data_IF_250988131415
#
_entry.id   IF_250988131415
#
_cell.length_a   1.000
_cell.length_b   1.000
_cell.length_c   1.000
_cell.angle_alpha   90.00
_cell.angle_beta   90.00
_cell.angle_gamma   90.00
#
_symmetry.space_group_name_H-M   'P 1'
#
loop_
_entity.id
_entity.type
_entity.pdbx_description
1 polymer ?
#
# COMPACT_ATOMS: atom_id res chain seq x y z
N UNK A 1 -5.21 -15.43 -39.67
CA UNK A 1 -4.40 -14.20 -38.51
C UNK A 1 -5.33 -14.06 -37.60
N UNK A 2 -4.60 -15.10 -35.91
CA UNK A 2 -3.88 -14.39 -34.95
C UNK A 2 -3.45 -12.92 -34.93
N UNK A 3 -3.86 -12.35 -33.79
CA UNK A 3 -3.95 -12.63 -32.20
C UNK A 3 -4.31 -11.80 -31.43
N UNK A 4 -4.81 -11.52 -30.22
CA UNK A 4 -4.64 -11.03 -29.64
C UNK A 4 -5.04 -11.19 -27.94
N UNK A 5 -4.31 -11.34 -27.47
CA UNK A 5 -3.78 -11.41 -26.23
C UNK A 5 -4.15 -10.30 -25.28
N UNK A 6 -5.01 -10.07 -24.37
CA UNK A 6 -4.91 -8.81 -23.51
C UNK A 6 -4.85 -10.05 -22.10
N UNK A 7 -3.17 -9.82 -20.93
CA UNK A 7 -3.10 -10.70 -19.82
C UNK A 7 -3.75 -9.52 -18.87
N UNK A 8 -4.57 -10.34 -17.87
CA UNK A 8 -4.86 -10.37 -16.55
C UNK A 8 -4.06 -10.16 -16.00
N UNK A 9 -3.28 -9.54 -14.72
CA UNK A 9 -2.73 -9.68 -13.99
C UNK A 9 -3.45 -9.56 -12.64
N UNK A 10 -3.65 -11.25 -12.21
CA UNK A 10 -4.41 -11.62 -10.61
C UNK A 10 -3.71 -10.77 -9.66
N UNK A 11 -4.01 -9.60 -8.88
CA UNK A 11 -3.61 -9.64 -7.57
C UNK A 11 -3.67 -10.56 -6.54
N UNK A 12 -2.74 -11.07 -5.86
CA UNK A 12 -2.68 -12.05 -4.68
C UNK A 12 -2.97 -11.33 -3.39
N UNK A 13 -4.35 -11.45 -2.87
CA UNK A 13 -4.21 -11.03 -1.26
C UNK A 13 -3.92 -11.85 -0.48
N UNK A 14 -3.19 -11.25 0.69
CA UNK A 14 -2.26 -11.99 1.63
C UNK A 14 -3.25 -12.09 2.85
N UNK A 15 -3.55 -13.16 3.00
CA UNK A 15 -4.92 -13.24 4.68
C UNK A 15 -3.23 -13.54 5.68
N UNK A 16 -3.32 -12.83 6.54
CA UNK A 16 -3.14 -12.42 7.49
C UNK A 16 -3.49 -13.93 9.15
N UNK A 17 -3.12 -15.12 9.17
CA UNK A 17 -3.56 -15.64 9.73
C UNK A 17 -3.62 -15.23 11.43
N UNK A 18 -4.05 -15.31 12.57
CA UNK A 18 -4.29 -14.92 13.54
C UNK A 18 -4.56 -16.48 14.21
N UNK A 19 -3.55 -17.21 15.18
CA UNK A 19 -3.77 -18.54 16.17
C UNK A 19 -4.34 -18.26 17.09
N UNK A 20 -5.15 -18.68 17.59
CA UNK A 20 -5.92 -18.84 18.69
C UNK A 20 -5.56 -19.96 19.73
N UNK A 21 -4.87 -19.38 21.04
CA UNK A 21 -4.30 -20.69 21.81
C UNK A 21 -5.59 -21.68 22.89
N UNK A 22 -5.98 -22.27 23.22
CA UNK A 22 -6.96 -23.45 23.63
C UNK A 22 -6.53 -23.58 24.80
N UNK A 23 -7.03 -22.85 26.05
CA UNK A 23 -7.01 -23.45 27.27
C UNK A 23 -8.02 -24.37 27.90
N UNK A 24 -7.75 -25.64 27.81
CA UNK A 24 -8.09 -26.70 28.48
C UNK A 24 -8.62 -26.55 29.66
N UNK A 25 -9.80 -27.05 30.37
CA UNK A 25 -9.90 -26.83 31.81
C UNK A 25 -11.58 -28.39 31.75
N UNK A 26 -10.31 -29.25 32.99
CA UNK A 26 -10.57 -30.35 33.50
C UNK A 26 -11.75 -30.52 34.23
N UNK A 27 -13.10 -31.03 34.46
CA UNK A 27 -14.34 -31.36 35.14
C UNK A 27 -14.05 -31.93 36.49
N UNK A 28 -14.25 -31.21 37.24
CA UNK A 28 -15.03 -31.83 38.89
C UNK A 28 -15.73 -33.05 39.19
N UNK A 29 -15.61 -33.80 39.94
CA UNK A 29 -16.60 -35.10 40.25
C UNK A 29 -17.68 -34.81 40.99
N UNK A 30 -18.65 -35.51 40.99
CA UNK A 30 -19.55 -36.30 42.01
C UNK A 30 -20.81 -35.59 42.13
N UNK A 31 -21.58 -36.95 42.04
CA UNK A 31 -22.88 -37.56 43.17
C UNK A 31 -23.41 -38.22 42.49
N UNK A 32 -23.82 -39.50 43.59
CA UNK A 32 -24.81 -40.89 43.42
C UNK A 32 -26.23 -40.52 43.87
N UNK A 33 -27.34 -40.85 43.02
CA UNK A 33 -28.43 -41.66 43.92
C UNK A 33 -29.49 -42.18 42.77
N UNK A 34 -29.39 -43.95 42.52
CA UNK A 34 -30.14 -44.25 43.71
C UNK A 34 -31.55 -44.69 42.79
N UNK A 35 -31.97 -45.90 43.27
CA UNK A 35 -32.91 -46.80 42.31
C UNK A 35 -34.21 -46.22 41.85
N UNK A 36 -34.57 -46.40 41.06
CA UNK A 36 -35.88 -47.31 41.06
C UNK A 36 -36.85 -47.70 39.62
N UNK A 37 -37.28 -48.84 38.92
CA UNK A 37 -37.82 -48.60 37.67
C UNK A 37 -39.19 -48.36 38.25
N UNK A 38 -39.67 -47.83 36.92
CA UNK A 38 -40.95 -47.44 36.45
C UNK A 38 -41.19 -47.72 34.85
N UNK A 39 -41.60 -48.70 34.49
CA UNK A 39 -42.90 -48.39 33.03
C UNK A 39 -42.86 -47.82 31.67
N UNK A 40 -41.98 -48.31 30.84
CA UNK A 40 -42.08 -48.03 29.76
C UNK A 40 -43.45 -46.92 29.40
N UNK A 41 -43.46 -46.24 28.81
CA UNK A 41 -44.28 -45.21 28.06
C UNK A 41 -43.58 -44.58 26.84
N UNK A 42 -44.30 -44.53 25.63
CA UNK A 42 -44.06 -44.19 24.53
C UNK A 42 -43.69 -42.55 24.75
N UNK A 43 -42.72 -42.19 24.34
CA UNK A 43 -42.37 -40.69 24.18
C UNK A 43 -43.27 -40.01 23.44
N UNK A 44 -43.63 -38.49 23.81
CA UNK A 44 -44.02 -37.32 22.58
C UNK A 44 -43.00 -37.15 21.92
N UNK A 45 -43.55 -36.86 20.76
CA UNK A 45 -42.59 -36.50 19.85
C UNK A 45 -41.79 -34.68 20.23
N UNK A 46 -40.59 -34.42 20.06
CA UNK A 46 -40.06 -32.96 20.56
C UNK A 46 -40.74 -32.06 19.65
N UNK A 47 -41.03 -31.28 19.90
CA UNK A 47 -40.89 -29.78 18.82
C UNK A 47 -40.04 -29.66 18.33
N UNK A 48 -40.94 -29.28 17.05
CA UNK A 48 -40.01 -29.39 15.57
C UNK A 48 -39.26 -27.58 15.87
N UNK A 49 -37.58 -28.16 15.46
CA UNK A 49 -36.72 -26.95 16.10
C UNK A 49 -36.93 -26.53 15.00
N UNK A 50 -37.20 -24.71 15.04
CA UNK A 50 -37.23 -23.44 14.56
C UNK A 50 -35.96 -23.42 13.62
N UNK A 51 -36.58 -23.52 12.15
CA UNK A 51 -35.16 -23.52 11.03
C UNK A 51 -34.29 -22.37 11.19
N UNK A 52 -33.18 -22.81 11.73
CA UNK A 52 -32.18 -21.71 11.84
C UNK A 52 -31.72 -21.01 10.35
N UNK A 53 -32.47 -20.03 10.07
CA UNK A 53 -31.54 -19.72 8.90
C UNK A 53 -30.44 -19.07 8.78
N UNK A 54 -29.73 -18.69 7.94
CA UNK A 54 -28.50 -18.18 7.72
C UNK A 54 -28.18 -16.87 7.37
N UNK A 55 -27.98 -15.89 8.37
CA UNK A 55 -27.78 -14.52 8.69
C UNK A 55 -29.49 -13.88 8.56
N UNK A 56 -30.38 -14.70 8.22
CA UNK A 56 -32.04 -13.68 8.32
C UNK A 56 -31.84 -14.25 6.66
N UNK A 57 -30.63 -14.56 6.05
CA UNK A 57 -31.01 -14.15 4.48
C UNK A 57 -31.46 -15.76 3.84
N UNK A 58 -32.81 -15.90 3.16
CA UNK A 58 -32.97 -17.07 2.20
C UNK A 58 -34.54 -17.31 2.43
N UNK A 59 -35.06 -18.86 2.54
CA UNK A 59 -36.26 -19.27 2.84
C UNK A 59 -36.59 -20.01 3.90
N UNK A 60 -37.70 -20.33 4.87
CA UNK A 60 -36.77 -20.78 6.01
C UNK A 60 -37.43 -22.57 5.53
N UNK A 61 -37.85 -22.73 4.63
CA UNK A 61 -38.16 -24.22 3.96
C UNK A 61 -37.97 -24.17 2.54
N UNK A 62 -37.18 -24.95 2.27
CA UNK A 62 -37.49 -25.00 0.27
C UNK A 62 -38.64 -25.66 -0.28
N UNK A 63 -39.61 -26.45 0.32
CA UNK A 63 -40.55 -27.13 0.72
C UNK A 63 -41.71 -26.49 0.34
N UNK A 64 -42.41 -26.35 -1.25
CA UNK A 64 -43.66 -25.77 -1.53
C UNK A 64 -43.08 -24.24 -2.01
N UNK A 65 -42.03 -23.78 -2.09
CA UNK A 65 -41.37 -22.50 -3.14
C UNK A 65 -41.46 -23.23 -4.26
N UNK A 66 -41.36 -24.29 -4.49
CA UNK A 66 -41.18 -24.97 -6.05
C UNK A 66 -39.60 -24.78 -6.78
N UNK A 67 -38.59 -24.33 -5.75
CA UNK A 67 -37.74 -23.88 -6.16
C UNK A 67 -36.50 -24.87 -5.41
N UNK A 68 -35.31 -24.71 -5.80
CA UNK A 68 -34.66 -26.09 -4.64
C UNK A 68 -33.83 -24.58 -3.54
N UNK A 69 -34.15 -24.19 -3.14
CA UNK A 69 -33.60 -23.30 -1.92
C UNK A 69 -32.28 -22.85 -2.14
N UNK A 70 -31.63 -22.36 -3.54
CA UNK A 70 -30.47 -22.14 -3.42
C UNK A 70 -30.19 -19.85 -3.23
N UNK A 71 -29.06 -19.97 -2.58
CA UNK A 71 -29.37 -18.24 -2.08
C UNK A 71 -27.99 -18.36 -2.62
N UNK A 72 -28.26 -17.34 -3.87
CA UNK A 72 -26.56 -16.73 -4.38
C UNK A 72 -26.18 -15.21 -4.10
N UNK A 73 -24.89 -14.91 -3.53
CA UNK A 73 -25.17 -13.21 -3.34
C UNK A 73 -24.89 -12.48 -4.44
N UNK A 74 -25.67 -11.32 -3.88
CA UNK A 74 -25.74 -10.14 -5.02
C UNK A 74 -24.76 -9.61 -5.18
N UNK A 75 -23.86 -9.68 -6.43
CA UNK A 75 -22.75 -9.54 -7.12
C UNK A 75 -22.57 -7.85 -6.88
N UNK A 76 -23.71 -7.29 -7.70
CA UNK A 76 -23.87 -6.04 -7.87
C UNK A 76 -24.17 -4.78 -6.44
N UNK A 77 -24.41 -5.88 -5.53
CA UNK A 77 -24.64 -4.79 -4.21
C UNK A 77 -23.95 -4.32 -3.73
N UNK A 78 -23.83 -2.72 -4.02
CA UNK A 78 -22.45 -2.27 -3.55
C UNK A 78 -22.77 -1.93 -1.90
N UNK A 79 -21.99 -2.31 -1.40
CA UNK A 79 -21.57 -2.40 0.26
C UNK A 79 -21.62 -1.01 0.59
N UNK A 80 -22.61 -0.07 0.86
CA UNK A 80 -22.52 0.86 1.72
C UNK A 80 -21.45 0.61 3.12
N UNK A 81 -20.48 1.45 2.93
CA UNK A 81 -19.42 1.87 3.70
C UNK A 81 -19.99 1.98 5.57
N UNK A 82 -20.27 0.72 6.09
CA UNK A 82 -20.98 0.72 7.40
C UNK A 82 -20.31 1.60 8.15
N UNK A 83 -20.84 2.93 8.12
CA UNK A 83 -20.38 4.16 8.70
C UNK A 83 -21.65 5.30 9.11
N UNK A 84 -23.38 4.46 9.33
CA UNK A 84 -24.28 5.31 9.65
C UNK A 84 -24.10 6.23 10.78
N UNK A 85 -23.12 7.20 10.96
CA UNK A 85 -23.08 8.04 11.37
C UNK A 85 -23.18 9.46 10.33
N UNK A 86 -23.49 10.68 10.47
CA UNK A 86 -23.23 11.73 9.62
C UNK A 86 -22.31 11.71 8.89
N UNK A 87 -22.02 12.04 7.81
CA UNK A 87 -20.96 12.29 7.24
C UNK A 87 -20.17 13.20 7.55
N UNK A 88 -18.87 13.01 7.94
CA UNK A 88 -17.89 14.30 8.79
C UNK A 88 -18.10 15.31 7.60
N UNK A 89 -18.20 16.66 8.33
CA UNK A 89 -18.56 17.71 7.27
C UNK A 89 -17.19 17.64 6.47
N UNK A 90 -17.53 18.47 5.21
CA UNK A 90 -16.18 18.38 4.29
C UNK A 90 -15.05 18.92 5.08
N UNK A 91 -14.14 18.31 4.73
CA UNK A 91 -12.72 18.26 5.43
C UNK A 91 -12.31 20.05 5.83
N UNK A 92 -12.45 20.77 6.94
CA UNK A 92 -11.94 21.80 6.70
C UNK A 92 -11.09 22.52 6.00
N UNK A 93 -10.78 23.77 5.79
CA UNK A 93 -9.51 24.18 4.96
C UNK A 93 -8.06 23.92 5.62
N UNK A 94 -8.24 24.05 6.67
CA UNK A 94 -6.61 23.17 7.28
C UNK A 94 -6.93 21.84 7.63
N UNK A 95 -7.98 21.25 7.42
CA UNK A 95 -7.88 19.52 7.19
C UNK A 95 -6.96 19.34 5.74
N UNK A 96 -7.79 20.15 4.65
CA UNK A 96 -7.78 19.63 3.11
C UNK A 96 -5.67 20.65 3.10
N UNK A 97 -5.43 21.63 3.28
CA UNK A 97 -4.24 21.35 3.52
C UNK A 97 -2.89 20.54 4.23
N UNK A 98 -3.54 20.17 5.28
CA UNK A 98 -2.75 18.69 5.92
C UNK A 98 -2.67 17.93 4.65
N UNK A 99 -3.80 17.27 4.02
CA UNK A 99 -4.16 16.45 3.37
C UNK A 99 -3.28 16.60 2.23
N UNK A 100 -3.40 17.97 1.46
CA UNK A 100 -2.15 18.36 0.08
C UNK A 100 -1.22 18.17 0.76
N UNK A 101 -0.28 18.57 1.94
CA UNK A 101 1.02 18.43 2.35
C UNK A 101 1.14 17.25 2.28
N UNK A 102 0.43 16.29 2.92
CA UNK A 102 0.94 14.82 2.94
C UNK A 102 1.04 14.24 1.53
N UNK A 103 -0.01 14.51 0.38
CA UNK A 103 0.34 14.47 -0.90
C UNK A 103 2.04 14.85 -1.37
N UNK A 104 2.34 16.02 -0.91
CA UNK A 104 3.33 16.34 -1.52
C UNK A 104 4.55 16.40 -0.73
N UNK A 105 4.71 15.29 -0.61
CA UNK A 105 5.94 15.38 0.38
C UNK A 105 7.02 14.94 -0.20
N UNK A 106 7.90 15.91 -0.01
CA UNK A 106 9.24 16.62 -0.40
C UNK A 106 10.29 15.14 -0.47
N UNK A 107 10.94 14.82 -1.30
CA UNK A 107 12.05 13.65 -1.24
C UNK A 107 13.30 13.79 -0.04
N UNK A 108 13.49 13.02 1.00
CA UNK A 108 14.29 13.12 2.23
C UNK A 108 16.04 12.91 1.39
N UNK A 109 16.89 14.31 1.90
CA UNK A 109 18.10 13.77 1.01
C UNK A 109 19.07 12.34 1.29
N UNK A 110 18.27 12.80 2.92
CA UNK A 110 19.42 11.16 3.67
C UNK A 110 18.69 9.72 2.82
N UNK A 111 17.47 9.50 2.71
CA UNK A 111 16.93 8.44 1.68
C UNK A 111 17.91 8.22 0.90
N UNK A 112 17.92 9.15 -0.35
CA UNK A 112 18.42 9.05 -1.56
C UNK A 112 19.68 9.08 -1.21
N UNK A 113 20.56 9.54 -0.43
CA UNK A 113 21.90 9.30 -0.13
C UNK A 113 22.70 7.72 0.67
N UNK A 114 21.89 7.16 1.20
CA UNK A 114 21.67 5.46 1.22
C UNK A 114 21.19 4.98 0.61
N UNK A 115 20.25 4.94 -0.65
CA UNK A 115 19.86 4.50 -1.74
C UNK A 115 21.16 4.24 -2.67
N UNK A 116 22.00 5.33 -2.96
CA UNK A 116 23.36 5.69 -3.69
C UNK A 116 24.48 4.76 -3.20
N UNK A 117 25.10 5.03 -1.51
CA UNK A 117 25.14 3.99 -0.70
C UNK A 117 25.16 2.82 -1.09
N UNK A 118 24.09 1.98 -1.13
CA UNK A 118 23.58 0.90 -1.04
C UNK A 118 23.69 0.73 -2.27
N UNK A 119 23.53 0.82 -3.68
CA UNK A 119 24.22 0.70 -4.94
C UNK A 119 25.47 0.44 -5.23
N UNK A 120 26.58 1.21 -4.67
CA UNK A 120 27.86 1.46 -4.49
C UNK A 120 28.56 -0.08 -3.42
N UNK A 121 27.72 -0.12 -2.74
CA UNK A 121 28.16 -1.73 -1.75
C UNK A 121 27.92 -2.68 -2.62
N UNK A 122 26.28 -3.22 -3.52
CA UNK A 122 26.19 -3.82 -4.16
C UNK A 122 27.11 -4.53 -5.33
N UNK A 123 27.42 -3.29 -5.82
CA UNK A 123 28.25 -3.65 -6.41
C UNK A 123 30.00 -4.03 -6.72
N UNK A 124 30.16 -4.03 -4.87
CA UNK A 124 31.12 -4.09 -4.35
C UNK A 124 31.22 -5.77 -4.02
N UNK A 125 30.08 -5.93 -3.35
CA UNK A 125 29.71 -7.64 -3.33
C UNK A 125 30.05 -8.09 -4.29
N UNK A 126 29.04 -7.75 -5.35
CA UNK A 126 29.19 -8.70 -6.52
C UNK A 126 30.37 -8.55 -7.46
N UNK A 127 31.27 -7.63 -7.44
CA UNK A 127 33.26 -8.56 -7.76
C UNK A 127 33.95 -8.98 -6.56
N UNK A 128 33.34 -8.80 -5.76
CA UNK A 128 34.32 -9.53 -4.45
C UNK A 128 33.08 -11.43 -4.80
N UNK A 129 32.00 -11.32 -4.81
CA UNK A 129 31.77 -12.64 -5.38
C UNK A 129 32.81 -13.14 -6.32
N UNK A 130 32.66 -12.27 -7.66
CA UNK A 130 33.15 -13.04 -8.88
C UNK A 130 34.72 -13.43 -8.88
N UNK A 131 35.53 -12.59 -7.69
CA UNK A 131 36.58 -13.14 -7.61
C UNK A 131 36.69 -14.26 -6.48
N UNK A 132 36.12 -14.20 -6.09
CA UNK A 132 35.95 -15.46 -4.92
C UNK A 132 35.69 -17.04 -5.71
N UNK A 133 34.45 -17.03 -6.59
CA UNK A 133 34.56 -18.03 -7.90
C UNK A 133 35.68 -18.01 -8.47
N UNK A 134 36.41 -17.02 -8.87
CA UNK A 134 37.49 -17.46 -9.67
C UNK A 134 38.93 -17.65 -8.97
N UNK A 135 38.56 -18.13 -8.00
CA UNK A 135 40.01 -18.30 -6.49
C UNK A 135 40.93 -17.73 -6.23
N UNK A 136 40.80 -15.97 -6.53
CA UNK A 136 41.66 -15.20 -6.02
C UNK A 136 41.72 -15.42 -4.64
N UNK A 137 43.32 -14.75 -4.00
CA UNK A 137 43.13 -14.48 -2.34
C UNK A 137 42.63 -13.43 -1.87
N UNK A 138 42.36 -13.93 -0.51
CA UNK A 138 41.30 -13.04 -0.02
C UNK A 138 42.12 -11.02 -0.13
N UNK A 139 43.53 -11.26 0.12
CA UNK A 139 43.70 -9.75 -0.07
C UNK A 139 43.76 -9.16 -0.67
N UNK A 140 44.17 -9.86 -2.67
CA UNK A 140 43.95 -8.92 -3.48
C UNK A 140 42.27 -8.69 -4.03
N UNK A 141 41.38 -9.63 -3.45
CA UNK A 141 40.24 -8.60 -3.40
C UNK A 141 39.60 -7.85 -2.96
N UNK A 142 40.48 -7.31 -1.94
CA UNK A 142 40.40 -6.52 -0.44
C UNK A 142 40.89 -5.26 -1.40
N UNK A 143 42.05 -5.39 -1.96
CA UNK A 143 42.67 -4.41 -2.68
C UNK A 143 42.10 -3.56 -3.87
N UNK A 144 41.62 -4.57 -4.69
CA UNK A 144 40.56 -4.70 -6.06
C UNK A 144 39.27 -3.95 -5.34
N UNK A 145 38.56 -4.66 -4.48
CA UNK A 145 37.21 -3.67 -4.20
C UNK A 145 37.28 -2.38 -3.31
N UNK A 146 38.33 -1.93 -2.67
CA UNK A 146 38.65 -0.92 -2.15
C UNK A 146 38.86 0.26 -3.39
N UNK A 147 39.58 -0.28 -4.27
CA UNK A 147 39.57 0.79 -5.29
C UNK A 147 38.65 0.84 -6.09
N UNK A 148 38.07 0.18 -6.03
CA UNK A 148 36.81 -0.13 -7.02
C UNK A 148 35.75 0.79 -6.15
N UNK A 149 35.48 0.68 -4.93
CA UNK A 149 34.56 1.40 -3.97
C UNK A 149 35.09 2.69 -4.13
N UNK A 150 36.52 3.11 -4.13
CA UNK A 150 36.97 4.95 -4.08
C UNK A 150 36.53 4.75 -5.94
N UNK A 151 36.67 4.56 -6.84
CA UNK A 151 36.01 4.91 -8.25
C UNK A 151 34.50 5.09 -8.06
N UNK A 152 33.77 4.12 -7.61
CA UNK A 152 32.40 4.10 -7.71
C UNK A 152 31.80 5.21 -6.81
N UNK A 153 32.29 5.89 -6.22
CA UNK A 153 32.33 6.77 -5.55
C UNK A 153 32.52 8.31 -6.09
N UNK A 154 33.12 8.37 -6.68
CA UNK A 154 33.78 9.63 -7.80
C UNK A 154 32.55 9.58 -9.12
N UNK A 155 32.94 8.39 -9.41
CA UNK A 155 31.94 8.24 -10.54
C UNK A 155 29.68 8.55 -10.42
N UNK A 156 29.70 8.42 -8.82
CA UNK A 156 28.21 8.39 -8.60
C UNK A 156 28.30 10.58 -8.41
N UNK A 157 29.42 10.62 -7.82
CA UNK A 157 29.15 12.34 -7.87
C UNK A 157 29.50 13.18 -8.98
N UNK A 158 30.23 12.56 -9.86
CA UNK A 158 30.37 13.35 -11.06
C UNK A 158 28.95 12.91 -11.89
N UNK A 159 28.69 11.98 -11.93
CA UNK A 159 27.73 11.52 -12.97
C UNK A 159 26.35 11.32 -12.13
N UNK A 160 25.63 12.30 -11.71
CA UNK A 160 24.60 12.01 -11.46
C UNK A 160 23.58 11.33 -12.66
N UNK A 161 23.75 9.86 -12.71
CA UNK A 161 23.27 9.08 -13.61
C UNK A 161 21.83 9.05 -14.06
N UNK A 162 21.18 9.37 -15.01
CA UNK A 162 20.09 9.08 -14.94
C UNK A 162 19.51 8.29 -15.86
N UNK A 163 19.84 7.09 -15.29
CA UNK A 163 19.41 5.14 -16.10
C UNK A 163 18.49 4.53 -16.11
N UNK A 164 18.00 5.14 -14.63
CA UNK A 164 16.86 3.65 -14.26
C UNK A 164 15.51 4.42 -13.58
N UNK A 165 14.63 4.32 -14.52
CA UNK A 165 13.27 4.59 -14.24
C UNK A 165 13.17 3.89 -13.11
N UNK A 166 12.83 5.36 -11.58
CA UNK A 166 12.67 4.53 -10.09
C UNK A 166 11.73 3.55 -10.25
N UNK A 167 12.25 2.32 -9.92
CA UNK A 167 11.02 1.03 -9.44
C UNK A 167 10.14 1.59 -9.08
N UNK A 168 9.24 0.79 -9.03
CA UNK A 168 7.63 1.90 -8.07
C UNK A 168 7.51 1.53 -6.40
N UNK A 169 8.76 0.74 -6.49
CA UNK A 169 9.65 0.75 -4.66
C UNK A 169 9.83 2.48 -4.34
N UNK A 170 10.73 2.88 -5.07
CA UNK A 170 11.35 3.74 -4.36
C UNK A 170 10.84 4.90 -4.55
N UNK A 171 9.64 5.22 -3.53
CA UNK A 171 8.63 6.27 -3.31
C UNK A 171 9.64 7.69 -3.40
N UNK A 172 10.69 7.69 -2.91
CA UNK A 172 11.48 9.59 -2.83
C UNK A 172 12.46 9.16 -3.77
N UNK A 173 12.89 8.33 -4.29
CA UNK A 173 13.05 8.80 -6.01
C UNK A 173 11.61 9.14 -6.99
N UNK A 174 11.12 8.71 -6.44
CA UNK A 174 9.66 9.03 -7.76
C UNK A 174 9.27 10.40 -7.35
N UNK A 175 9.60 10.83 -5.78
CA UNK A 175 9.05 12.10 -5.43
C UNK A 175 10.11 13.26 -5.88
N UNK A 176 11.41 12.93 -6.11
CA UNK A 176 12.32 13.90 -6.26
C UNK A 176 12.20 13.67 -8.19
N UNK A 177 12.22 12.79 -9.12
CA UNK A 177 11.66 12.69 -10.48
C UNK A 177 10.83 13.72 -10.59
N UNK A 178 9.41 14.08 -9.57
CA UNK A 178 8.49 14.34 -10.24
C UNK A 178 8.77 15.96 -9.57
N UNK A 179 9.36 16.22 -8.22
CA UNK A 179 10.00 17.79 -8.38
C UNK A 179 10.77 18.21 -9.42
N UNK A 180 11.64 17.36 -9.75
CA UNK A 180 12.34 17.98 -11.31
C UNK A 180 11.45 18.39 -12.17
N UNK A 181 10.67 17.30 -12.58
CA UNK A 181 9.23 17.46 -13.79
C UNK A 181 8.50 18.94 -13.50
N UNK A 182 8.01 18.95 -12.18
CA UNK A 182 7.10 20.09 -11.98
C UNK A 182 7.84 21.06 -12.04
N UNK A 183 9.12 21.86 -11.45
CA UNK A 183 10.00 22.33 -11.70
C UNK A 183 10.46 22.80 -13.25
N UNK A 184 10.63 21.47 -13.86
CA UNK A 184 10.85 22.20 -15.56
C UNK A 184 9.53 22.35 -16.10
N UNK A 185 8.08 22.02 -15.89
CA UNK A 185 6.85 22.71 -16.25
C UNK A 185 6.97 23.86 -15.75
N UNK A 186 7.19 24.47 -14.54
CA UNK A 186 6.76 25.71 -13.63
C UNK A 186 7.61 26.96 -14.77
N UNK A 187 9.34 25.88 -14.92
CA UNK A 187 10.19 27.03 -15.57
C UNK A 187 9.05 27.62 -17.03
N UNK A 188 8.72 26.22 -17.58
CA UNK A 188 8.05 26.67 -18.82
C UNK A 188 7.18 27.66 -19.00
N UNK A 189 6.46 27.07 -18.10
CA UNK A 189 5.07 28.01 -17.72
C UNK A 189 5.46 29.32 -17.55
N UNK A 190 6.79 29.67 -16.94
CA UNK A 190 7.10 31.16 -16.92
C UNK A 190 6.60 31.46 -14.97
N UNK A 191 6.13 30.32 -14.50
CA UNK A 191 5.56 30.28 -13.45
C UNK A 191 6.55 30.74 -12.41
N UNK A 192 6.73 31.74 -11.35
CA UNK A 192 7.59 32.62 -10.61
C UNK A 192 7.49 31.67 -9.43
N UNK A 193 8.84 31.57 -8.94
CA UNK A 193 8.96 30.67 -7.12
C UNK A 193 8.44 31.31 -5.86
N UNK A 194 8.26 32.60 -6.11
CA UNK A 194 7.02 33.02 -5.03
C UNK A 194 5.82 32.48 -5.38
N UNK A 195 5.20 32.34 -6.96
CA UNK A 195 3.67 31.56 -6.70
C UNK A 195 3.13 30.45 -5.89
N UNK A 196 2.45 30.66 -5.22
CA UNK A 196 1.42 29.48 -4.33
C UNK A 196 0.30 28.93 -4.73
N UNK A 197 0.16 27.77 -5.12
CA UNK A 197 -0.82 27.17 -5.50
C UNK A 197 -2.53 27.29 -4.85
N UNK A 198 -3.71 27.77 -5.38
CA UNK A 198 -5.05 27.79 -4.69
C UNK A 198 -4.48 29.46 -4.74
N UNK A 199 -3.83 30.21 -4.68
CA UNK A 199 -3.82 31.82 -4.07
C UNK A 199 -4.37 33.19 -5.33
N UNK A 200 -4.99 32.19 -6.58
CA UNK A 200 -5.10 33.36 -7.45
C UNK A 200 -6.50 34.09 -7.21
N UNK A 201 -7.52 33.71 -6.24
CA UNK A 201 -8.45 34.93 -6.12
C UNK A 201 -7.75 35.68 -4.74
N UNK A 202 -7.07 35.84 -4.10
CA UNK A 202 -6.66 36.41 -3.31
C UNK A 202 -6.21 37.59 -3.39
N UNK A 203 -6.88 39.02 -3.16
CA UNK A 203 -6.48 40.17 -3.06
C UNK A 203 -5.56 40.84 -2.57
N UNK A 204 -4.88 40.26 -1.90
CA UNK A 204 -4.00 40.67 -0.95
C UNK A 204 -2.35 40.62 -2.17
N UNK A 205 -2.68 39.60 -2.64
CA UNK A 205 -1.65 38.81 -3.58
C UNK A 205 -1.26 39.75 -5.13
N UNK A 206 -2.31 40.02 -5.41
CA UNK A 206 -2.46 40.77 -7.09
C UNK A 206 -1.51 41.84 -6.91
N UNK A 207 -1.75 42.46 -5.88
CA UNK A 207 -1.09 43.77 -5.42
C UNK A 207 0.44 43.88 -5.28
N UNK A 208 0.82 42.67 -5.02
CA UNK A 208 2.30 42.65 -4.58
C UNK A 208 3.19 41.65 -5.57
N UNK A 209 2.39 41.16 -6.62
CA UNK A 209 2.92 40.52 -7.77
C UNK A 209 3.28 41.83 -8.65
N UNK A 210 4.46 42.44 -8.49
CA UNK A 210 5.42 43.43 -9.18
C UNK A 210 5.55 42.94 -10.87
N UNK A 211 4.85 42.94 -11.64
CA UNK A 211 4.98 42.63 -13.14
C UNK A 211 6.54 41.97 -13.29
N UNK A 212 7.45 41.27 -13.85
CA UNK A 212 8.86 40.83 -13.95
C UNK A 212 9.26 41.79 -15.05
N UNK A 213 10.24 42.58 -14.87
CA UNK A 213 11.20 43.73 -15.97
C UNK A 213 11.25 42.58 -17.21
N UNK A 214 11.25 43.52 -18.05
CA UNK A 214 11.03 43.07 -19.55
C UNK A 214 12.33 42.44 -19.51
N UNK A 215 12.64 41.24 -20.69
CA UNK A 215 14.03 41.04 -21.05
C UNK A 215 14.89 42.17 -21.44
N UNK A 216 16.08 42.77 -20.88
CA UNK A 216 16.94 43.27 -21.26
C UNK A 216 17.28 42.90 -23.03
N UNK A 217 17.29 43.91 -24.30
CA UNK A 217 17.31 43.42 -25.16
C UNK A 217 19.08 42.87 -25.41
N UNK A 218 19.13 41.48 -25.72
CA UNK A 218 20.68 41.29 -26.08
C UNK A 218 21.50 42.08 -27.23
N UNK A 219 22.80 42.53 -27.31
CA UNK A 219 23.47 43.03 -27.91
C UNK A 219 23.37 42.87 -29.57
#
# INVERSE_FOLDING_TARGET
MRTGRGGAVRAVGRKRRRCLVASLRVPGVGASAAADGARWAPSEPAPAAAPTMYNGIGLATPRGSGTNGYVQRNLSALRHKKGGGPEPPPPGEEELRRLEAGLAKRPNPDILDHQRKRKVELKCLELTELMEEQGYAEGEIQEKVATFRMMLLEKDVALGEPEQKPTVTETHQLAEANERKNERLRAAFGISDSYVDGSAFDPSRRAKETPPEPPNPAP
#
